data_IF_472844097202
#
_entry.id   IF_472844097202
#
_cell.length_a   1.000
_cell.length_b   1.000
_cell.length_c   1.000
_cell.angle_alpha   90.00
_cell.angle_beta   90.00
_cell.angle_gamma   90.00
#
_symmetry.space_group_name_H-M   'P 1'
#
loop_
_entity.id
_entity.type
_entity.pdbx_description
1 polymer ?
#
# COMPACT_ATOMS: atom_id res chain seq x y z
N UNK A 1 -10.79 -1.93 -22.34
CA UNK A 1 -10.74 -0.50 -21.69
C UNK A 1 -10.68 -0.99 -20.23
N UNK A 2 -9.72 0.01 -19.89
CA UNK A 2 -9.33 -0.06 -18.18
C UNK A 2 -9.72 0.69 -17.21
N UNK A 3 -10.44 0.47 -15.85
CA UNK A 3 -10.95 1.75 -15.59
C UNK A 3 -9.30 2.58 -15.21
N UNK A 4 -9.88 3.86 -13.88
CA UNK A 4 -9.07 4.66 -14.08
C UNK A 4 -7.91 4.73 -13.63
N UNK A 5 -6.07 4.94 -13.95
CA UNK A 5 -5.33 4.99 -13.23
C UNK A 5 -4.93 3.58 -13.16
N UNK A 6 -5.10 2.42 -13.83
CA UNK A 6 -5.23 1.26 -13.24
C UNK A 6 -3.70 1.14 -12.90
N UNK A 7 -3.96 -0.13 -11.70
CA UNK A 7 -3.24 -0.80 -11.22
C UNK A 7 -2.12 -1.45 -12.19
N UNK A 8 -0.90 -1.56 -12.03
CA UNK A 8 -0.06 -2.38 -12.80
C UNK A 8 0.62 -3.69 -12.11
N UNK A 9 0.71 -4.28 -12.72
CA UNK A 9 1.69 -5.79 -11.97
C UNK A 9 2.60 -6.34 -13.36
N UNK A 10 3.83 -6.08 -13.12
CA UNK A 10 5.33 -6.30 -14.29
C UNK A 10 4.46 -5.37 -15.25
N UNK A 11 4.64 -4.69 -14.83
CA UNK A 11 3.88 -3.33 -16.18
C UNK A 11 2.88 -3.93 -17.09
N UNK A 12 1.76 -4.74 -16.82
CA UNK A 12 0.77 -4.83 -17.17
C UNK A 12 -0.26 -4.18 -16.85
N UNK A 13 -1.39 -4.20 -16.84
CA UNK A 13 -2.65 -3.62 -16.21
C UNK A 13 -3.09 -4.67 -15.26
N UNK A 14 -3.68 -4.62 -14.28
CA UNK A 14 -4.07 -5.74 -13.53
C UNK A 14 -5.69 -5.33 -13.58
N UNK A 15 -6.34 -6.57 -14.31
CA UNK A 15 -7.74 -6.77 -14.33
C UNK A 15 -8.07 -7.84 -13.10
N UNK A 16 -9.67 -7.34 -13.02
CA UNK A 16 -10.32 -8.49 -12.40
C UNK A 16 -10.02 -9.61 -12.71
N UNK A 17 -10.31 -9.98 -14.02
CA UNK A 17 -9.54 -11.67 -14.63
C UNK A 17 -8.35 -12.38 -14.27
N UNK A 18 -7.73 -11.16 -14.26
CA UNK A 18 -6.30 -11.76 -13.66
C UNK A 18 -5.93 -12.13 -11.80
N UNK A 19 -7.40 -12.27 -10.84
CA UNK A 19 -7.44 -11.93 -9.37
C UNK A 19 -7.03 -13.69 -9.49
N UNK A 20 -7.67 -14.63 -10.69
CA UNK A 20 -7.41 -15.68 -9.81
C UNK A 20 -8.14 -15.95 -9.02
N UNK A 21 -7.00 -17.43 -8.28
CA UNK A 21 -7.07 -17.64 -6.55
C UNK A 21 -6.85 -16.78 -5.56
N UNK A 22 -6.07 -15.88 -5.77
CA UNK A 22 -5.63 -14.74 -5.03
C UNK A 22 -6.46 -13.90 -4.24
N UNK A 23 -6.12 -13.78 -2.89
CA UNK A 23 -6.76 -12.78 -2.00
C UNK A 23 -6.57 -11.55 -1.91
N UNK A 24 -5.21 -11.54 -1.79
CA UNK A 24 -4.96 -9.82 -1.55
C UNK A 24 -3.68 -9.73 -2.27
N UNK A 25 -3.41 -8.32 -2.24
CA UNK A 25 -1.75 -7.59 -2.89
C UNK A 25 -1.31 -6.83 -1.87
N UNK A 26 0.04 -6.55 -2.14
CA UNK A 26 0.52 -5.74 -1.52
C UNK A 26 1.23 -4.77 -2.46
N UNK A 27 1.08 -3.44 -2.16
CA UNK A 27 1.73 -2.31 -3.40
C UNK A 27 2.11 -1.20 -3.30
N UNK A 28 2.79 -0.56 -4.28
CA UNK A 28 3.69 0.30 -4.02
C UNK A 28 2.55 1.86 -4.66
N UNK A 29 2.70 2.90 -3.87
CA UNK A 29 2.03 4.02 -4.74
C UNK A 29 3.42 4.54 -4.62
N UNK A 30 3.48 5.67 -5.95
CA UNK A 30 4.37 6.59 -6.07
C UNK A 30 3.99 8.00 -6.61
N UNK A 31 4.12 8.78 -5.98
CA UNK A 31 3.23 10.11 -6.53
C UNK A 31 4.85 11.47 -6.77
N UNK A 32 4.91 11.25 -8.58
CA UNK A 32 5.52 12.04 -9.18
C UNK A 32 6.20 13.18 -8.48
N UNK A 33 5.18 13.87 -7.83
CA UNK A 33 5.59 15.56 -7.94
C UNK A 33 5.85 15.62 -6.59
N UNK A 34 5.41 14.28 -5.26
CA UNK A 34 6.78 14.91 -4.38
C UNK A 34 7.21 14.16 -4.00
N UNK A 35 7.71 13.11 -5.41
CA UNK A 35 8.81 11.91 -5.04
C UNK A 35 8.29 10.70 -3.33
N UNK A 36 7.12 11.13 -3.26
CA UNK A 36 6.80 9.92 -1.72
C UNK A 36 6.22 8.98 -2.29
N UNK A 37 6.05 7.73 -1.31
CA UNK A 37 5.63 6.78 -2.03
C UNK A 37 4.91 6.34 -0.73
N UNK A 38 3.88 5.33 -1.16
CA UNK A 38 3.15 4.34 0.14
C UNK A 38 3.21 3.05 -0.25
N UNK A 39 3.69 2.55 0.42
CA UNK A 39 3.21 0.91 0.87
C UNK A 39 2.24 0.15 1.63
N UNK A 40 1.74 -0.62 1.19
CA UNK A 40 0.28 -1.05 1.99
C UNK A 40 0.21 -2.54 1.00
N UNK A 41 -0.79 -3.00 1.76
CA UNK A 41 -1.79 -4.07 1.06
C UNK A 41 -3.58 -3.69 1.18
N UNK A 42 -3.76 -4.71 0.20
CA UNK A 42 -5.04 -4.52 -0.10
C UNK A 42 -5.90 -5.88 -0.43
N UNK A 43 -6.69 -6.24 0.08
CA UNK A 43 -7.53 -7.49 -0.58
C UNK A 43 -8.86 -7.35 -1.68
N UNK A 44 -8.63 -7.83 -2.91
CA UNK A 44 -9.26 -7.74 -3.67
C UNK A 44 -10.99 -8.80 -3.25
N UNK A 45 -11.21 -9.17 -2.42
CA UNK A 45 -12.50 -9.74 -1.91
C UNK A 45 -13.20 -9.26 -0.66
N UNK A 46 -13.97 -8.78 -0.37
CA UNK A 46 -14.76 -8.23 1.00
C UNK A 46 -16.00 -9.26 1.16
N UNK A 47 -16.36 -9.49 2.49
CA UNK A 47 -17.48 -9.70 2.92
C UNK A 47 -18.20 -8.96 3.94
N UNK A 48 -19.43 -9.05 3.66
CA UNK A 48 -20.45 -8.00 4.25
C UNK A 48 -21.96 -8.75 4.23
N UNK A 49 -22.86 -8.19 5.34
CA UNK A 49 -23.95 -9.14 4.79
C UNK A 49 -24.59 -7.91 4.35
N UNK A 50 -25.69 -8.02 3.26
CA UNK A 50 -26.36 -6.81 2.74
C UNK A 50 -27.50 -6.88 3.86
N UNK A 51 -28.21 -5.98 3.66
CA UNK A 51 -29.11 -5.44 4.51
C UNK A 51 -30.53 -6.10 4.21
N UNK A 52 -31.02 -6.66 5.23
CA UNK A 52 -32.27 -7.23 5.09
C UNK A 52 -31.85 -9.39 5.26
N UNK A 53 -30.51 -9.41 5.10
CA UNK A 53 -30.21 -10.75 4.93
C UNK A 53 -29.12 -11.23 6.12
N UNK A 54 -28.98 -12.69 6.56
CA UNK A 54 -28.51 -13.17 7.51
C UNK A 54 -26.84 -14.03 7.02
N UNK A 55 -27.06 -13.64 6.27
CA UNK A 55 -25.41 -14.94 5.42
C UNK A 55 -24.52 -13.23 4.89
N UNK A 56 -23.64 -13.63 5.22
CA UNK A 56 -22.07 -12.71 4.45
C UNK A 56 -22.17 -13.14 3.05
N UNK A 57 -22.35 -11.92 2.43
CA UNK A 57 -21.67 -12.18 0.95
C UNK A 57 -20.21 -11.67 0.41
N UNK A 58 -19.79 -12.77 -0.38
CA UNK A 58 -18.05 -12.52 -0.61
C UNK A 58 -18.39 -11.52 -2.19
N UNK A 59 -17.80 -10.09 -2.14
CA UNK A 59 -17.74 -9.44 -3.11
C UNK A 59 -16.75 -8.78 -3.42
N UNK A 60 -16.22 -8.21 -4.79
CA UNK A 60 -15.06 -7.53 -5.26
C UNK A 60 -15.12 -6.48 -4.39
N UNK A 61 -14.00 -6.47 -3.53
CA UNK A 61 -13.91 -4.91 -3.02
C UNK A 61 -13.63 -3.37 -4.15
N UNK A 62 -13.50 -2.50 -2.72
CA UNK A 62 -13.43 -1.22 -4.34
C UNK A 62 -11.66 -0.89 -4.14
N UNK A 63 -10.99 -2.37 -4.74
CA UNK A 63 -9.62 -2.08 -4.75
C UNK A 63 -9.05 -1.69 -5.94
N UNK A 64 -9.80 -0.97 -7.22
CA UNK A 64 -9.70 -0.57 -8.47
C UNK A 64 -9.38 1.07 -8.14
N UNK A 65 -10.27 1.32 -6.96
CA UNK A 65 -9.97 2.45 -7.15
C UNK A 65 -9.43 2.97 -5.54
N UNK A 66 -8.62 2.50 -4.93
CA UNK A 66 -8.36 2.39 -3.86
C UNK A 66 -6.83 3.17 -4.26
N UNK A 67 -6.30 4.20 -3.28
CA UNK A 67 -5.25 4.36 -3.32
C UNK A 67 -4.86 4.79 -1.81
N UNK A 68 -4.57 3.51 -0.82
CA UNK A 68 -4.26 3.55 0.15
C UNK A 68 -5.23 4.26 1.46
N UNK A 69 -4.93 3.70 2.64
CA UNK A 69 -5.72 4.41 3.62
C UNK A 69 -5.51 5.60 4.64
N UNK A 70 -4.08 6.34 4.37
CA UNK A 70 -3.69 7.43 4.54
C UNK A 70 -3.82 8.73 4.49
N UNK A 71 -4.37 9.28 5.59
CA UNK A 71 -5.02 10.68 5.36
C UNK A 71 -4.25 11.74 3.82
N UNK A 72 -2.63 11.75 4.45
CA UNK A 72 -1.89 12.32 4.02
C UNK A 72 -1.87 12.15 2.55
N UNK A 73 -1.87 11.01 1.87
CA UNK A 73 -1.91 10.27 0.71
C UNK A 73 -2.79 10.90 -0.40
N UNK A 74 -3.81 10.53 0.98
CA UNK A 74 -5.79 10.88 -0.31
C UNK A 74 -5.73 12.56 -0.41
N UNK A 75 -5.25 13.26 0.48
CA UNK A 75 -5.71 14.83 0.39
C UNK A 75 -4.45 14.86 -0.74
N UNK A 76 -3.28 14.55 -1.09
CA UNK A 76 -2.00 14.99 -2.04
C UNK A 76 -3.08 14.30 -3.43
N UNK A 77 -3.52 13.24 -3.40
CA UNK A 77 -4.06 12.64 -4.67
C UNK A 77 -5.20 13.46 -5.37
N UNK A 78 -6.14 14.18 -4.28
CA UNK A 78 -6.82 15.60 -4.48
C UNK A 78 -6.54 16.47 -5.11
N UNK A 79 -4.88 16.53 -4.43
CA UNK A 79 -4.54 18.21 -4.94
C UNK A 79 -4.01 17.94 -6.02
N UNK A 80 -2.93 16.77 -6.74
CA UNK A 80 -2.23 16.73 -7.32
C UNK A 80 -2.59 15.73 -8.72
N UNK A 81 -3.73 15.34 -8.47
CA UNK A 81 -4.56 14.33 -9.49
C UNK A 81 -4.16 12.99 -9.73
N UNK A 82 -5.17 12.44 -10.01
CA UNK A 82 -4.22 10.41 -9.63
C UNK A 82 -3.69 10.46 -11.06
N UNK A 83 -3.50 10.90 -11.84
CA UNK A 83 -2.67 10.47 -12.91
C UNK A 83 -1.12 11.20 -12.43
N UNK A 84 -1.00 11.65 -11.50
CA UNK A 84 0.61 11.88 -11.03
C UNK A 84 0.65 10.76 -9.49
N UNK A 85 -0.35 9.33 -9.70
CA UNK A 85 0.28 8.58 -8.94
C UNK A 85 0.63 7.21 -9.33
N UNK A 86 1.33 6.62 -9.60
CA UNK A 86 1.65 5.25 -10.46
C UNK A 86 1.39 4.20 -8.76
N UNK A 87 0.83 3.20 -9.55
CA UNK A 87 -0.26 2.32 -8.51
C UNK A 87 0.78 0.74 -8.90
N UNK A 88 1.58 0.39 -8.39
CA UNK A 88 2.04 -0.89 -8.89
C UNK A 88 1.87 -2.46 -7.37
N UNK A 89 1.29 -3.00 -8.32
CA UNK A 89 1.15 -4.24 -7.62
C UNK A 89 2.21 -4.51 -7.39
N UNK A 90 3.13 -5.02 -6.00
CA UNK A 90 4.44 -5.98 -6.24
C UNK A 90 4.43 -7.45 -5.71
N UNK A 91 2.77 -7.86 -5.43
CA UNK A 91 3.57 -9.19 -5.12
C UNK A 91 1.40 -9.94 -5.03
N UNK A 92 0.87 -10.61 -4.96
CA UNK A 92 -0.04 -11.74 -5.18
C UNK A 92 0.04 -12.45 -4.16
N UNK A 93 -1.38 -12.42 -3.27
CA UNK A 93 -1.08 -13.46 -1.99
C UNK A 93 -2.49 -14.29 -1.88
N UNK A 94 -2.84 -15.31 -1.83
CA UNK A 94 -3.81 -16.26 -1.66
C UNK A 94 -4.29 -16.37 -0.02
N UNK A 95 -3.75 -16.27 0.66
CA UNK A 95 -4.36 -16.16 1.78
C UNK A 95 -3.98 -14.65 2.80
N UNK A 96 -4.84 -14.10 3.67
CA UNK A 96 -4.76 -12.74 4.70
C UNK A 96 -3.04 -12.85 5.19
N UNK A 97 -3.11 -13.84 5.95
CA UNK A 97 -1.93 -14.27 6.52
C UNK A 97 -0.51 -14.21 5.70
N UNK A 98 -0.42 -14.34 4.77
CA UNK A 98 0.48 -14.45 3.74
C UNK A 98 1.11 -13.25 2.82
N UNK A 99 -0.21 -12.45 2.98
CA UNK A 99 -0.23 -10.85 2.36
C UNK A 99 0.18 -9.95 3.37
N UNK A 100 -0.53 -10.52 5.08
CA UNK A 100 0.00 -9.64 5.65
C UNK A 100 1.54 -9.86 6.08
N UNK A 101 1.90 -11.00 5.85
CA UNK A 101 3.78 -10.54 6.36
C UNK A 101 3.98 -10.26 4.99
N UNK A 102 3.80 -10.38 4.11
CA UNK A 102 4.51 -9.77 3.28
C UNK A 102 4.55 -8.40 2.80
N UNK A 103 3.56 -7.79 3.67
CA UNK A 103 3.46 -6.31 3.81
C UNK A 103 4.55 -6.01 4.55
N UNK A 104 3.81 -6.83 6.15
CA UNK A 104 5.13 -5.83 7.30
C UNK A 104 6.55 -5.94 6.90
N UNK A 105 6.97 -7.04 5.81
CA UNK A 105 7.80 -7.40 5.24
C UNK A 105 8.62 -6.66 4.40
N UNK A 106 7.68 -5.58 3.68
CA UNK A 106 8.10 -4.66 3.05
C UNK A 106 8.41 -3.39 3.66
N UNK A 107 7.46 -3.09 4.82
CA UNK A 107 7.43 -2.05 5.11
C UNK A 107 8.94 -1.84 6.15
N UNK A 108 9.08 -2.84 6.72
CA UNK A 108 10.40 -2.67 7.24
C UNK A 108 11.77 -2.98 6.48
N UNK A 109 11.82 -3.65 5.38
CA UNK A 109 12.98 -3.73 4.31
C UNK A 109 12.98 -2.21 3.62
N UNK A 110 11.95 -1.55 3.65
CA UNK A 110 12.28 -0.50 2.87
C UNK A 110 12.39 0.88 3.85
N UNK A 111 12.61 0.49 5.22
CA UNK A 111 12.87 1.41 6.36
C UNK A 111 11.51 2.55 5.99
N UNK A 112 10.54 2.37 6.40
CA UNK A 112 9.74 3.20 5.64
C UNK A 112 9.55 4.73 6.75
N UNK A 113 9.56 4.55 7.83
CA UNK A 113 9.01 5.21 8.66
C UNK A 113 10.45 6.02 9.15
N UNK A 114 11.43 6.01 8.75
CA UNK A 114 13.20 6.53 8.91
C UNK A 114 13.05 7.00 7.61
N UNK A 115 13.58 6.71 6.06
CA UNK A 115 13.78 7.12 4.65
C UNK A 115 13.53 8.28 4.85
N UNK A 116 13.86 9.34 4.08
CA UNK A 116 14.03 10.76 3.50
C UNK A 116 14.24 11.23 2.35
N UNK A 117 13.69 12.31 1.59
CA UNK A 117 14.16 12.90 0.63
C UNK A 117 15.02 13.32 0.82
N UNK A 118 15.54 14.01 -0.21
CA UNK A 118 17.08 14.82 -0.36
C UNK A 118 16.89 15.96 0.48
N UNK A 119 15.59 16.68 0.44
CA UNK A 119 15.03 17.62 1.11
C UNK A 119 14.85 17.62 2.25
N UNK A 120 15.17 16.51 3.15
CA UNK A 120 14.29 16.08 4.34
C UNK A 120 12.99 15.91 4.82
N UNK A 121 12.17 15.52 3.57
CA UNK A 121 10.67 15.17 3.95
C UNK A 121 10.77 13.83 3.68
N UNK A 122 10.01 13.38 4.46
CA UNK A 122 9.79 11.67 4.77
C UNK A 122 9.37 10.96 3.52
N UNK A 123 10.71 10.19 2.95
CA UNK A 123 10.24 9.63 1.62
C UNK A 123 8.86 8.84 1.44
N UNK A 124 8.48 8.10 2.38
CA UNK A 124 7.02 7.63 2.86
C UNK A 124 5.90 8.51 3.64
N UNK A 125 4.96 8.42 2.40
CA UNK A 125 3.46 8.46 3.62
C UNK A 125 3.13 7.80 4.87
N UNK A 126 3.66 6.65 4.86
CA UNK A 126 3.69 5.84 6.19
C UNK A 126 3.77 5.80 7.57
N UNK A 127 3.31 6.44 8.39
CA UNK A 127 3.00 7.08 9.33
C UNK A 127 3.62 6.11 10.71
N UNK A 128 3.19 4.50 10.45
CA UNK A 128 3.06 3.81 11.48
C UNK A 128 3.52 1.69 10.41
N UNK A 129 4.18 1.14 11.84
CA UNK A 129 4.20 -0.49 11.46
C UNK A 129 3.34 -0.33 12.02
N UNK A 130 2.00 -1.71 12.07
CA UNK A 130 1.04 -2.13 12.44
C UNK A 130 0.64 -1.84 14.13
N UNK A 131 0.35 -0.07 13.74
CA UNK A 131 -0.16 0.63 14.95
C UNK A 131 0.76 0.58 15.73
N UNK A 132 1.91 0.16 15.83
CA UNK A 132 2.69 -0.12 16.69
C UNK A 132 4.35 0.80 16.82
N UNK A 133 4.48 0.51 15.75
CA UNK A 133 5.62 1.54 15.72
C UNK A 133 5.37 3.13 14.94
N UNK A 134 6.10 3.78 15.38
CA UNK A 134 4.88 5.57 14.69
C UNK A 134 6.44 6.31 14.08
N UNK A 135 6.22 6.80 13.44
CA UNK A 135 6.95 7.65 12.74
C UNK A 135 7.95 8.96 13.76
N UNK A 136 6.77 9.51 14.28
CA UNK A 136 7.33 10.19 15.51
C UNK A 136 8.21 10.11 16.83
N UNK A 137 8.41 8.53 16.44
CA UNK A 137 9.01 8.12 17.74
C UNK A 137 10.50 7.55 17.54
N UNK A 138 11.00 8.05 16.48
CA UNK A 138 12.20 7.40 15.62
C UNK A 138 12.94 8.58 15.12
N UNK A 139 14.01 8.35 15.14
CA UNK A 139 15.40 9.23 14.38
C UNK A 139 16.43 8.68 14.68
N UNK A 140 17.74 9.25 14.05
CA UNK A 140 18.68 8.13 14.28
C UNK A 140 19.28 9.12 15.46
N UNK A 141 18.99 8.44 16.34
CA UNK A 141 19.55 8.30 18.16
C UNK A 141 20.33 6.94 18.41
N UNK A 142 20.03 5.64 17.64
CA UNK A 142 21.09 4.88 17.78
C UNK A 142 22.55 4.74 17.35
N UNK A 143 22.86 3.85 18.25
CA UNK A 143 24.57 3.32 17.85
C UNK A 143 24.68 1.93 17.35
N UNK A 144 25.41 1.91 16.61
CA UNK A 144 25.55 0.63 16.10
C UNK A 144 26.81 0.17 15.79
N UNK A 145 26.97 -1.32 15.88
CA UNK A 145 28.12 -1.59 15.61
C UNK A 145 28.40 -1.77 14.35
N UNK A 146 29.45 -1.79 13.85
CA UNK A 146 30.10 -1.86 12.40
C UNK A 146 29.84 -3.54 11.79
N UNK A 147 29.28 -4.30 12.94
CA UNK A 147 28.82 -6.05 12.25
C UNK A 147 27.47 -5.92 12.35
N UNK A 148 27.05 -4.82 12.38
CA UNK A 148 25.64 -4.73 11.71
C UNK A 148 25.36 -4.61 10.18
N UNK A 149 24.82 -5.28 9.42
CA UNK A 149 25.05 -5.46 7.91
C UNK A 149 23.45 -4.25 7.38
#
# INVERSE_FOLDING_TARGET
MSYENPWRFNGEIFESDHIEDHFGFVYHIHCEITGRSYLGRKYFWSFRTPPGKKRRVKQESDWKKYYGSCPELKEDVKKYGKECFERKILSLHKTKGDCNYEETKQLFLNNVLKESLDNGTPAYYNSNILGRYMRKDYGNFGKYSSDIA
#
